data_IF_229976604620
#
_entry.id   IF_229976604620
#
_cell.length_a   1.000
_cell.length_b   1.000
_cell.length_c   1.000
_cell.angle_alpha   90.00
_cell.angle_beta   90.00
_cell.angle_gamma   90.00
#
_symmetry.space_group_name_H-M   'P 1'
#
loop_
_entity.id
_entity.type
_entity.pdbx_description
1 polymer ?
#
# COMPACT_ATOMS: atom_id res chain seq x y z
N UNK A 1 -23.79 -2.24 -23.71
CA UNK A 1 -22.61 -1.45 -24.00
C UNK A 1 -22.66 -0.29 -23.65
N UNK A 2 -23.41 0.45 -23.32
CA UNK A 2 -23.41 2.06 -22.47
C UNK A 2 -22.79 1.87 -21.17
N UNK A 3 -23.78 0.71 -20.70
CA UNK A 3 -23.05 0.75 -19.17
C UNK A 3 -21.63 0.38 -18.59
N UNK A 4 -21.46 -0.01 -19.68
CA UNK A 4 -20.00 -0.51 -19.94
C UNK A 4 -18.93 0.63 -20.22
N UNK A 5 -19.13 1.29 -21.33
CA UNK A 5 -18.04 2.69 -21.54
C UNK A 5 -18.35 3.73 -20.33
N UNK A 6 -19.63 3.72 -19.71
CA UNK A 6 -19.93 4.33 -18.13
C UNK A 6 -18.96 3.88 -17.24
N UNK A 7 -18.29 2.88 -17.08
CA UNK A 7 -18.04 1.86 -15.55
C UNK A 7 -16.35 2.22 -15.82
N UNK A 8 -16.09 1.90 -17.57
CA UNK A 8 -14.82 2.60 -17.94
C UNK A 8 -14.60 4.00 -17.59
N UNK A 9 -15.42 4.68 -18.24
CA UNK A 9 -15.18 6.59 -17.37
C UNK A 9 -14.96 6.51 -16.04
N UNK A 10 -15.84 5.84 -15.89
CA UNK A 10 -15.24 6.27 -13.91
C UNK A 10 -13.82 5.84 -13.22
N UNK A 11 -13.85 4.35 -14.24
CA UNK A 11 -12.76 3.69 -13.95
C UNK A 11 -11.18 4.59 -14.03
N UNK A 12 -11.32 5.47 -15.12
CA UNK A 12 -10.19 6.88 -15.57
C UNK A 12 -10.40 8.05 -14.80
N UNK A 13 -11.71 8.27 -13.93
CA UNK A 13 -11.78 9.51 -12.94
C UNK A 13 -11.45 9.23 -12.01
N UNK A 14 -11.40 7.50 -11.30
CA UNK A 14 -10.74 7.27 -10.49
C UNK A 14 -9.58 6.79 -10.25
N UNK A 15 -8.63 6.66 -11.40
CA UNK A 15 -7.43 6.86 -11.41
C UNK A 15 -6.47 8.25 -11.83
N UNK A 16 -7.29 9.24 -12.29
CA UNK A 16 -7.20 10.49 -12.34
C UNK A 16 -6.99 11.28 -10.82
N UNK A 17 -7.36 10.79 -10.10
CA UNK A 17 -7.69 11.45 -8.73
C UNK A 17 -6.69 10.49 -7.81
N UNK A 18 -6.45 8.89 -7.61
CA UNK A 18 -5.93 8.26 -6.86
C UNK A 18 -5.36 6.72 -7.45
N UNK A 19 -4.21 6.92 -7.40
CA UNK A 19 -3.21 5.94 -7.16
C UNK A 19 -3.50 4.59 -6.77
N UNK A 20 -3.96 3.45 -7.37
CA UNK A 20 -4.05 2.08 -7.21
C UNK A 20 -3.75 0.99 -7.80
N UNK A 21 -3.11 0.18 -6.84
CA UNK A 21 -3.03 -1.51 -7.35
C UNK A 21 -4.25 -1.80 -8.26
N UNK A 22 -3.95 -2.98 -8.75
CA UNK A 22 -5.11 -3.69 -10.22
C UNK A 22 -6.57 -4.42 -9.26
N UNK A 23 -5.75 -5.30 -7.89
CA UNK A 23 -6.91 -5.75 -7.21
C UNK A 23 -7.63 -4.97 -6.09
N UNK A 24 -7.00 -3.08 -6.14
CA UNK A 24 -8.01 -2.20 -5.17
C UNK A 24 -8.54 -1.92 -6.33
N UNK A 25 -8.47 -1.43 -7.59
CA UNK A 25 -9.26 -1.10 -8.66
C UNK A 25 -10.44 -2.14 -9.17
N UNK A 26 -10.03 -3.57 -8.67
CA UNK A 26 -11.28 -4.10 -9.29
C UNK A 26 -12.72 -4.20 -8.08
N UNK A 27 -12.16 -4.31 -6.55
CA UNK A 27 -12.80 -4.26 -5.32
C UNK A 27 -13.85 -2.69 -5.93
N UNK A 28 -12.89 -1.43 -6.38
CA UNK A 28 -14.25 -0.39 -6.00
C UNK A 28 -14.81 -0.79 -6.96
N UNK A 29 -14.83 -1.16 -8.80
CA UNK A 29 -15.43 -1.44 -9.72
C UNK A 29 -17.20 -2.12 -9.61
N UNK A 30 -15.88 -3.59 -8.61
CA UNK A 30 -17.07 -4.21 -8.48
C UNK A 30 -18.52 -3.83 -6.87
N UNK A 31 -17.50 -2.69 -6.09
CA UNK A 31 -18.53 -1.69 -5.40
C UNK A 31 -19.66 -0.76 -5.95
N UNK A 32 -18.82 -0.38 -7.21
CA UNK A 32 -19.87 0.64 -8.07
C UNK A 32 -20.80 0.10 -8.89
N UNK A 33 -20.56 -1.18 -9.56
CA UNK A 33 -21.82 -2.38 -10.10
C UNK A 33 -22.76 -2.76 -9.10
N UNK A 34 -22.59 -2.87 -7.68
CA UNK A 34 -23.26 -3.13 -6.78
C UNK A 34 -24.42 -2.34 -6.73
N UNK A 35 -23.66 -1.43 -6.64
CA UNK A 35 -25.02 0.10 -6.17
C UNK A 35 -25.45 0.71 -7.42
N UNK A 36 -25.61 0.31 -8.13
CA UNK A 36 -26.37 0.44 -9.99
C UNK A 36 -27.48 -0.16 -9.69
N UNK A 37 -28.74 0.54 -9.60
CA UNK A 37 -30.13 0.71 -9.83
C UNK A 37 -30.21 -0.03 -11.20
N UNK A 38 -30.03 -1.01 -11.91
CA UNK A 38 -29.81 -1.92 -13.10
C UNK A 38 -30.60 -3.37 -12.32
N UNK A 39 -30.95 -3.71 -13.64
CA UNK A 39 -31.01 -5.36 -13.90
C UNK A 39 -29.89 -6.04 -13.29
N UNK A 40 -30.23 -7.30 -12.80
CA UNK A 40 -29.43 -8.42 -12.06
C UNK A 40 -28.37 -8.93 -13.66
N UNK A 41 -28.96 -9.06 -14.81
CA UNK A 41 -28.15 -9.57 -15.61
C UNK A 41 -27.45 -8.50 -16.75
N UNK A 42 -27.82 -7.31 -16.32
CA UNK A 42 -26.77 -6.43 -16.96
C UNK A 42 -25.64 -6.18 -15.98
N UNK A 43 -25.71 -6.23 -14.25
CA UNK A 43 -24.66 -6.49 -13.42
C UNK A 43 -23.69 -7.60 -13.79
N UNK A 44 -24.48 -8.83 -13.59
CA UNK A 44 -23.80 -9.85 -14.53
C UNK A 44 -22.52 -9.68 -15.36
N UNK A 45 -23.39 -8.72 -16.85
CA UNK A 45 -22.44 -8.38 -18.34
C UNK A 45 -21.22 -7.38 -17.34
N UNK A 46 -21.41 -6.39 -16.38
CA UNK A 46 -20.76 -5.73 -16.09
C UNK A 46 -19.43 -6.29 -15.26
N UNK A 47 -20.06 -7.23 -14.70
CA UNK A 47 -18.83 -8.21 -13.69
C UNK A 47 -17.91 -8.70 -14.65
N UNK A 48 -18.83 -9.13 -15.95
CA UNK A 48 -17.54 -10.21 -16.49
C UNK A 48 -16.67 -8.73 -17.62
N UNK A 49 -17.07 -7.63 -17.74
CA UNK A 49 -16.12 -6.51 -18.24
C UNK A 49 -14.91 -6.14 -17.11
N UNK A 50 -15.13 -6.39 -16.19
CA UNK A 50 -14.54 -5.78 -15.28
C UNK A 50 -12.68 -6.46 -15.70
N UNK A 51 -12.29 -7.42 -15.95
CA UNK A 51 -10.94 -7.85 -16.35
C UNK A 51 -10.11 -7.42 -17.64
N UNK A 52 -11.63 -7.39 -18.53
CA UNK A 52 -10.67 -6.54 -19.88
C UNK A 52 -10.70 -5.39 -19.74
N UNK A 53 -11.68 -4.49 -18.54
CA UNK A 53 -11.04 -2.73 -18.54
C UNK A 53 -9.96 -2.91 -17.57
N UNK A 54 -9.34 -3.88 -17.04
CA UNK A 54 -8.16 -3.88 -16.04
C UNK A 54 -6.93 -4.04 -16.96
N UNK A 55 -7.02 -4.89 -17.84
CA UNK A 55 -6.24 -5.64 -19.13
C UNK A 55 -6.09 -4.69 -19.55
N UNK A 56 -6.80 -3.93 -19.96
CA UNK A 56 -6.63 -2.65 -20.89
C UNK A 56 -5.89 -1.45 -20.56
N UNK A 57 -6.11 -1.16 -19.35
CA UNK A 57 -5.41 -0.55 -18.29
C UNK A 57 -3.96 -0.79 -18.28
N UNK A 58 -3.94 -1.94 -17.81
CA UNK A 58 -2.20 -2.48 -17.53
C UNK A 58 -1.33 -2.38 -18.40
N UNK A 59 -1.94 -2.69 -19.96
CA UNK A 59 -1.50 -2.97 -21.49
C UNK A 59 -0.89 -0.94 -21.48
N UNK A 60 -1.96 -0.10 -21.35
CA UNK A 60 -1.83 1.39 -21.50
C UNK A 60 -0.79 1.80 -20.14
N UNK A 61 -0.54 1.07 -19.50
CA UNK A 61 0.19 1.61 -18.24
C UNK A 61 -0.34 2.52 -17.25
N UNK A 62 -1.62 2.62 -17.26
CA UNK A 62 -2.43 3.21 -16.43
C UNK A 62 -2.55 2.55 -15.13
N UNK A 63 -2.10 1.61 -14.91
CA UNK A 63 -2.16 0.69 -13.46
C UNK A 63 -0.94 0.03 -13.88
N UNK A 64 -0.06 0.19 -12.72
CA UNK A 64 1.36 -0.88 -12.65
C UNK A 64 1.36 -1.04 -11.41
N UNK A 65 1.17 -2.67 -10.50
CA UNK A 65 1.65 -3.24 -9.48
C UNK A 65 2.88 -2.98 -8.86
N UNK A 66 3.76 -2.89 -10.15
CA UNK A 66 5.20 -3.04 -9.32
C UNK A 66 5.79 -1.49 -8.96
N UNK A 67 5.28 0.08 -10.18
CA UNK A 67 5.47 0.97 -9.74
C UNK A 67 4.33 1.70 -8.45
N UNK A 68 3.55 0.96 -8.52
CA UNK A 68 2.46 1.32 -7.28
C UNK A 68 2.83 1.31 -5.89
N UNK A 69 3.82 -0.40 -5.69
CA UNK A 69 4.46 -0.99 -5.03
C UNK A 69 5.74 0.00 -4.48
N UNK A 70 6.63 0.31 -5.29
CA UNK A 70 7.90 1.63 -5.43
C UNK A 70 7.24 2.14 -4.55
N UNK A 71 6.46 3.11 -4.83
CA UNK A 71 6.07 4.48 -4.47
C UNK A 71 5.55 4.45 -3.46
N UNK A 72 4.81 3.66 -2.57
CA UNK A 72 4.58 3.14 -1.37
C UNK A 72 5.46 2.85 -0.53
N UNK A 73 6.68 1.79 -1.26
CA UNK A 73 7.87 1.84 0.12
C UNK A 73 8.57 2.81 -0.22
N UNK A 74 8.76 3.70 -0.69
CA UNK A 74 9.09 5.25 -0.32
C UNK A 74 8.67 6.01 0.28
N UNK A 75 7.68 6.22 0.08
CA UNK A 75 6.46 7.27 0.64
C UNK A 75 6.13 6.90 1.90
N UNK A 76 6.13 5.23 2.66
CA UNK A 76 5.42 4.76 3.51
C UNK A 76 7.01 4.59 4.76
N UNK A 77 7.91 5.07 4.19
CA UNK A 77 9.56 4.19 4.60
C UNK A 77 9.77 6.47 5.28
N UNK A 78 9.49 6.93 4.40
CA UNK A 78 10.21 8.47 4.85
C UNK A 78 8.76 8.65 5.63
N UNK A 79 7.86 8.53 5.94
CA UNK A 79 6.88 9.19 6.65
C UNK A 79 7.63 8.20 8.06
N UNK A 80 8.17 7.11 8.61
CA UNK A 80 7.96 6.71 9.66
C UNK A 80 7.55 5.82 9.95
N UNK A 81 7.00 4.74 8.59
CA UNK A 81 6.52 3.12 8.84
C UNK A 81 7.40 2.10 9.03
N UNK A 82 7.21 0.97 9.71
CA UNK A 82 7.88 -0.34 9.65
C UNK A 82 7.50 -0.88 8.08
N UNK A 83 9.14 -1.51 7.93
CA UNK A 83 8.46 -2.79 6.79
C UNK A 83 7.43 -3.44 7.00
N UNK A 84 6.77 -4.26 8.22
CA UNK A 84 5.64 -5.02 8.72
C UNK A 84 4.67 -3.75 7.80
N UNK A 85 4.86 -3.04 8.51
CA UNK A 85 3.36 -1.85 8.25
C UNK A 85 3.26 -1.58 6.83
N UNK A 86 4.38 -1.73 5.95
CA UNK A 86 4.51 -1.45 4.49
C UNK A 86 3.99 -2.35 4.32
N UNK A 87 4.08 -3.55 4.52
CA UNK A 87 4.16 -4.68 3.45
C UNK A 87 2.76 -5.58 3.41
N UNK A 88 2.03 -5.05 5.19
CA UNK A 88 0.53 -5.63 5.67
C UNK A 88 -0.32 -4.29 4.50
N UNK A 89 -0.07 -3.19 4.74
CA UNK A 89 -0.65 -2.63 3.52
C UNK A 89 -1.05 -2.87 1.94
N UNK A 90 0.42 -3.35 1.43
CA UNK A 90 0.16 -3.89 0.05
C UNK A 90 -0.10 -4.88 0.02
N UNK A 91 0.29 -6.25 0.70
CA UNK A 91 -0.75 -7.05 1.14
C UNK A 91 -2.20 -7.28 0.80
N UNK A 92 -2.61 -6.00 1.86
CA UNK A 92 -3.94 -5.78 2.09
C UNK A 92 -4.52 -4.91 0.41
N UNK A 93 -3.91 -4.49 -0.22
CA UNK A 93 -3.86 -3.59 -1.26
C UNK A 93 -3.67 -4.52 -2.60
N UNK A 94 -3.92 -6.47 -2.55
CA UNK A 94 -3.56 -7.39 -2.88
C UNK A 94 -2.33 -6.94 -4.45
N UNK A 95 -1.13 -6.71 -3.69
CA UNK A 95 -0.07 -6.93 -4.12
C UNK A 95 0.14 -8.44 -4.17
N UNK A 96 1.13 -9.12 -4.94
CA UNK A 96 1.48 -10.44 -5.00
C UNK A 96 2.84 -10.36 -3.97
N UNK A 97 2.56 -11.19 -3.16
CA UNK A 97 3.68 -11.34 -1.90
C UNK A 97 5.25 -11.93 -2.90
N UNK A 98 5.65 -12.13 -3.68
CA UNK A 98 6.89 -12.74 -4.96
C UNK A 98 7.00 -11.09 -4.92
N UNK A 99 6.27 -10.60 -5.77
CA UNK A 99 6.90 -9.10 -6.46
C UNK A 99 7.30 -8.45 -5.06
N UNK A 100 6.14 -8.42 -4.14
CA UNK A 100 6.73 -7.77 -2.63
C UNK A 100 8.21 -7.95 -2.15
N UNK A 101 8.47 -9.10 -2.03
CA UNK A 101 9.50 -9.85 -1.36
C UNK A 101 10.59 -9.06 -2.20
N UNK A 102 10.19 -9.06 -3.61
CA UNK A 102 11.79 -9.08 -4.69
C UNK A 102 12.20 -7.63 -4.25
N UNK A 103 10.63 -6.55 -4.15
CA UNK A 103 10.93 -4.95 -4.09
C UNK A 103 11.84 -4.21 -2.75
N UNK A 104 10.93 -4.90 -1.89
CA UNK A 104 12.16 -4.77 -0.21
C UNK A 104 13.20 -5.71 -0.74
N UNK A 105 14.04 -6.33 -1.24
CA UNK A 105 15.44 -7.02 -1.25
C UNK A 105 16.08 -6.16 -2.02
N UNK A 106 15.14 -5.40 -2.90
CA UNK A 106 15.92 -4.32 -4.55
C UNK A 106 16.15 -3.18 -3.49
N UNK A 107 14.52 -2.67 -2.58
CA UNK A 107 15.12 -1.56 -1.94
C UNK A 107 15.89 -1.51 -0.76
N UNK A 108 16.04 -2.49 -0.53
CA UNK A 108 17.27 -2.98 1.10
C UNK A 108 18.85 -2.64 0.76
N UNK A 109 18.96 -3.42 -0.53
CA UNK A 109 20.65 -3.33 -1.41
C UNK A 109 20.48 -1.72 -1.77
N UNK A 110 19.52 -0.69 -2.32
CA UNK A 110 20.25 0.43 -2.75
C UNK A 110 19.51 1.30 -1.27
N UNK A 111 19.53 1.04 0.24
CA UNK A 111 19.19 1.34 1.16
C UNK A 111 19.31 0.27 2.16
N UNK A 112 20.38 0.15 2.50
CA UNK A 112 20.76 -0.81 3.40
C UNK A 112 20.08 -0.54 5.09
N UNK A 113 19.89 0.90 5.25
CA UNK A 113 19.92 1.18 6.86
C UNK A 113 18.19 1.89 6.80
N UNK A 114 17.46 1.81 5.48
CA UNK A 114 16.55 2.21 5.28
C UNK A 114 15.35 2.60 6.82
N UNK A 115 15.21 1.17 7.32
CA UNK A 115 14.08 1.16 8.23
C UNK A 115 14.76 1.49 9.49
N UNK A 116 15.88 1.79 9.74
CA UNK A 116 16.80 2.44 10.95
C UNK A 116 16.25 3.72 10.54
N UNK A 117 16.56 4.56 9.97
CA UNK A 117 15.83 5.70 9.10
C UNK A 117 14.76 6.24 9.68
N UNK A 118 13.93 5.18 9.17
CA UNK A 118 12.31 5.08 9.17
C UNK A 118 11.88 5.04 10.54
N UNK A 119 12.73 4.65 11.77
CA UNK A 119 12.21 4.42 13.24
C UNK A 119 12.99 5.52 13.68
N UNK A 120 14.46 6.37 13.17
CA UNK A 120 14.45 7.68 14.08
C UNK A 120 13.01 8.62 13.42
N UNK A 121 12.24 8.57 12.10
CA UNK A 121 11.58 9.56 11.71
C UNK A 121 10.60 9.35 12.78
N UNK A 122 9.86 7.67 12.98
CA UNK A 122 8.98 7.52 14.08
C UNK A 122 9.07 8.52 14.86
N UNK A 123 10.09 8.11 16.18
CA UNK A 123 10.44 8.38 17.35
C UNK A 123 10.65 10.24 17.31
N UNK A 124 11.24 10.70 16.44
CA UNK A 124 10.72 12.53 16.41
C UNK A 124 9.58 12.90 16.36
N UNK A 125 8.83 11.99 15.89
CA UNK A 125 7.35 12.16 15.18
C UNK A 125 6.50 12.11 16.36
N UNK A 126 7.07 10.40 17.23
CA UNK A 126 5.67 10.33 17.97
C UNK A 126 6.34 9.51 19.90
N UNK A 127 7.85 10.22 20.18
CA UNK A 127 7.86 10.02 21.14
C UNK A 127 8.69 10.92 21.69
N UNK A 128 8.20 11.69 23.10
CA UNK A 128 8.90 12.76 23.59
C UNK A 128 9.95 11.97 24.28
N UNK A 129 10.43 13.18 24.26
CA UNK A 129 11.99 12.56 25.46
C UNK A 129 12.59 11.32 25.29
N UNK A 130 12.32 10.80 23.96
CA UNK A 130 13.13 9.27 23.92
C UNK A 130 14.51 9.26 24.45
N UNK A 131 15.25 9.85 24.94
CA UNK A 131 16.77 9.68 25.89
C UNK A 131 16.56 9.76 27.08
N UNK A 132 15.35 9.56 27.63
CA UNK A 132 15.01 9.14 29.13
C UNK A 132 14.95 7.47 29.57
N UNK A 133 16.15 7.26 30.11
CA UNK A 133 15.83 5.55 30.26
C UNK A 133 14.07 5.03 31.02
N UNK A 134 13.79 6.31 31.88
CA UNK A 134 12.91 5.68 32.05
C UNK A 134 11.78 5.49 31.70
N UNK A 135 11.01 5.77 30.25
CA UNK A 135 10.18 5.55 29.35
C UNK A 135 11.04 4.16 28.49
N UNK A 136 11.59 3.70 28.78
CA UNK A 136 12.41 2.85 28.15
C UNK A 136 11.16 1.81 27.26
N UNK A 137 10.64 0.95 28.43
CA UNK A 137 9.78 -0.08 28.49
C UNK A 137 8.68 -0.24 27.19
N UNK A 138 8.34 1.51 27.54
CA UNK A 138 7.26 2.55 26.73
C UNK A 138 7.23 2.89 25.34
N UNK A 139 8.36 3.18 25.29
CA UNK A 139 8.98 3.34 24.03
C UNK A 139 9.34 1.87 23.03
N UNK A 140 10.02 0.96 23.38
CA UNK A 140 9.83 -0.64 22.80
C UNK A 140 8.52 -0.87 22.83
N UNK A 141 7.48 -0.81 23.49
CA UNK A 141 6.35 -1.03 23.63
C UNK A 141 5.30 -0.22 22.23
N UNK A 142 5.96 0.84 22.27
CA UNK A 142 5.15 2.03 21.05
C UNK A 142 5.87 1.54 19.73
N UNK A 143 6.83 1.46 20.20
CA UNK A 143 7.90 1.01 18.49
C UNK A 143 7.18 -0.46 17.55
N UNK A 144 6.95 -1.44 18.68
CA UNK A 144 6.52 -2.58 18.52
C UNK A 144 5.69 -3.06 18.02
N UNK A 145 4.22 -2.09 18.31
CA UNK A 145 2.78 -1.64 18.14
C UNK A 145 2.76 -1.17 16.75
N UNK A 146 3.80 -0.12 16.35
CA UNK A 146 3.96 0.17 15.13
C UNK A 146 4.85 -0.69 13.75
N UNK A 147 5.13 -2.18 14.59
CA UNK A 147 5.50 -2.98 13.63
C UNK A 147 7.17 -3.08 13.20
N UNK A 148 7.65 -1.77 13.89
CA UNK A 148 9.15 -2.11 13.90
C UNK A 148 9.67 -3.44 14.70
N UNK A 149 10.90 -4.14 14.18
CA UNK A 149 11.24 -5.37 15.25
C UNK A 149 12.11 -5.20 16.02
N UNK A 150 12.06 -6.19 17.17
CA UNK A 150 13.01 -5.78 18.12
C UNK A 150 14.57 -5.34 17.64
N UNK A 151 15.22 -6.06 16.62
CA UNK A 151 16.81 -5.94 16.12
C UNK A 151 16.59 -4.20 15.92
N UNK A 152 15.89 -3.65 15.12
CA UNK A 152 15.77 -2.36 14.60
C UNK A 152 15.72 -1.39 15.65
N UNK A 153 14.64 -1.73 16.64
CA UNK A 153 14.02 -0.77 18.11
C UNK A 153 15.30 -0.87 18.81
N UNK A 154 16.28 -1.73 18.86
CA UNK A 154 17.30 -2.05 19.49
C UNK A 154 18.94 -1.20 18.94
N UNK A 155 18.75 -1.15 17.73
CA UNK A 155 19.73 0.37 17.06
C UNK A 155 19.55 1.03 17.18
N UNK A 156 18.02 1.55 16.75
CA UNK A 156 17.78 3.24 17.11
C UNK A 156 17.74 3.45 18.21
N UNK A 157 17.36 2.55 19.37
CA UNK A 157 17.91 3.30 20.57
C UNK A 157 18.65 3.28 21.12
N UNK A 158 20.18 2.45 20.66
CA UNK A 158 21.37 2.51 21.27
C UNK A 158 21.41 1.47 22.03
N UNK A 159 20.34 0.51 22.31
CA UNK A 159 20.44 -0.36 23.70
C UNK A 159 20.63 -1.08 23.31
#
# INVERSE_FOLDING_TARGET
MKNTLLLKKYALNYLAKYDSSKKNLFKVLQKKIRNLKIDEKEKKILFNSINHILTEFESKKLIDDQNYSIRKIENYSSQGKSKRFIENYLLYKGIDKKLLNKLFLDFEIDNPDWEIESAKIFIRKKIKNYEKKEDLNKNLAKMARQGFSYSIIKKTLKI
#
